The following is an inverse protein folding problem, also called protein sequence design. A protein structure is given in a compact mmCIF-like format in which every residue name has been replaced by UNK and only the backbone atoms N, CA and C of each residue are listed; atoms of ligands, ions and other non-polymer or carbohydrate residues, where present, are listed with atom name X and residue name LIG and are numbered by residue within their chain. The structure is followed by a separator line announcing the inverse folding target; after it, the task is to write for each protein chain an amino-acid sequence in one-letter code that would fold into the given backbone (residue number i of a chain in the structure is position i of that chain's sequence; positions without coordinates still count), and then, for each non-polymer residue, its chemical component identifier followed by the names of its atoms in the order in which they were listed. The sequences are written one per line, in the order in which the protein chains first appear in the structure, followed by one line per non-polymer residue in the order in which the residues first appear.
data_IF_307900787862
#
_entry.id   IF_307900787862
#
_cell.length_a   1.000
_cell.length_b   1.000
_cell.length_c   1.000
_cell.angle_alpha   90.00
_cell.angle_beta   90.00
_cell.angle_gamma   90.00
#
_symmetry.space_group_name_H-M   'P 1'
#
loop_
_entity.id
_entity.type
_entity.pdbx_description
1 polymer ?
#
# COMPACT_ATOMS: atom_id res chain seq x y z
N UNK A 1 0.09 -24.25 -15.21
CA UNK A 1 0.06 -22.74 -16.17
C UNK A 1 -0.25 -21.56 -15.34
N UNK A 2 0.50 -20.90 -14.45
CA UNK A 2 -0.24 -20.17 -13.68
C UNK A 2 -0.26 -18.45 -14.28
N UNK A 3 -1.89 -18.09 -14.79
CA UNK A 3 -1.73 -16.86 -15.28
C UNK A 3 -1.68 -15.36 -14.87
N UNK A 4 -1.48 -14.63 -14.94
CA UNK A 4 -1.02 -13.30 -14.42
C UNK A 4 -2.46 -12.87 -13.44
N UNK A 5 -3.59 -13.45 -13.72
CA UNK A 5 -4.95 -13.52 -13.02
C UNK A 5 -4.45 -13.82 -11.24
N UNK A 6 -3.37 -14.19 -11.16
CA UNK A 6 -3.49 -15.18 -9.92
C UNK A 6 -2.43 -14.30 -8.60
N UNK A 7 -2.34 -12.68 -9.03
CA UNK A 7 -1.51 -12.43 -8.35
C UNK A 7 -2.32 -11.41 -7.94
N UNK A 8 -4.03 -11.47 -7.66
CA UNK A 8 -4.76 -10.48 -6.47
C UNK A 8 -4.89 -9.39 -6.99
N UNK A 9 -3.86 -8.72 -7.57
CA UNK A 9 -3.83 -7.21 -7.53
C UNK A 9 -4.66 -6.46 -7.66
N UNK A 10 -5.13 -6.66 -9.18
CA UNK A 10 -5.56 -6.25 -9.85
C UNK A 10 -7.28 -6.79 -9.70
N UNK A 11 -7.71 -8.00 -9.27
CA UNK A 11 -8.61 -8.38 -8.76
C UNK A 11 -9.44 -7.36 -7.18
N UNK A 12 -8.42 -6.74 -6.89
CA UNK A 12 -8.74 -5.90 -5.68
C UNK A 12 -9.83 -4.48 -6.03
N UNK A 13 -9.66 -4.06 -7.28
CA UNK A 13 -10.29 -3.22 -7.96
C UNK A 13 -11.43 -3.39 -8.71
N UNK A 14 -11.58 -5.08 -8.87
CA UNK A 14 -12.32 -5.46 -9.96
C UNK A 14 -13.96 -5.42 -9.97
N UNK A 15 -14.41 -4.61 -9.09
CA UNK A 15 -16.07 -4.60 -9.13
C UNK A 15 -17.14 -3.60 -8.45
N UNK A 16 -16.19 -2.27 -8.50
CA UNK A 16 -17.11 -1.10 -8.03
C UNK A 16 -18.32 -0.88 -8.94
N UNK A 17 -18.95 -0.64 -8.45
CA UNK A 17 -20.34 0.04 -8.93
C UNK A 17 -19.79 1.45 -9.12
N UNK A 18 -20.63 2.28 -10.14
CA UNK A 18 -20.49 3.87 -10.22
C UNK A 18 -20.82 4.83 -8.78
N UNK A 19 -21.82 4.17 -7.91
CA UNK A 19 -22.10 4.60 -6.49
C UNK A 19 -20.81 4.55 -5.73
N UNK A 20 -20.11 3.60 -5.76
CA UNK A 20 -18.99 3.01 -4.68
C UNK A 20 -17.62 3.93 -5.61
N UNK A 21 -17.46 4.20 -6.46
CA UNK A 21 -16.30 4.99 -6.85
C UNK A 21 -17.20 6.15 -6.65
N UNK A 22 -18.41 6.78 -6.92
CA UNK A 22 -18.46 8.44 -6.41
C UNK A 22 -18.16 9.11 -4.94
N UNK A 23 -18.67 7.12 -4.12
CA UNK A 23 -18.40 7.82 -2.71
C UNK A 23 -16.70 7.68 -2.40
N UNK A 24 -15.96 6.85 -2.57
CA UNK A 24 -14.35 6.87 -2.68
C UNK A 24 -13.72 8.22 -3.16
N UNK A 25 -14.39 9.01 -4.02
CA UNK A 25 -14.15 9.99 -4.65
C UNK A 25 -14.24 10.91 -3.69
N UNK A 26 -15.40 11.71 -3.12
CA UNK A 26 -15.79 12.22 -1.85
C UNK A 26 -14.76 11.76 -0.56
N UNK A 27 -14.57 10.85 -0.17
CA UNK A 27 -13.69 10.14 0.55
C UNK A 27 -12.05 11.05 0.17
N UNK A 28 -11.38 10.86 -1.03
CA UNK A 28 -10.31 11.23 -0.84
C UNK A 28 -10.38 13.13 -1.55
N UNK A 29 -11.26 13.77 -2.00
CA UNK A 29 -11.80 14.79 -1.91
C UNK A 29 -11.90 15.77 0.01
N UNK A 30 -12.28 14.86 0.66
CA UNK A 30 -11.82 15.24 2.04
C UNK A 30 -10.89 15.09 2.72
N UNK A 31 -10.08 14.37 2.24
CA UNK A 31 -8.34 13.99 2.46
C UNK A 31 -7.65 15.10 1.46
N UNK A 32 -8.18 15.51 0.75
CA UNK A 32 -7.18 16.90 -0.05
C UNK A 32 -7.56 18.14 0.91
N UNK A 33 -9.06 18.71 1.17
CA UNK A 33 -8.78 19.43 1.92
C UNK A 33 -8.42 19.21 3.41
N UNK A 34 -8.47 18.20 3.98
CA UNK A 34 -7.33 18.13 5.18
C UNK A 34 -5.79 18.49 4.69
N UNK A 35 -5.42 18.10 3.60
CA UNK A 35 -3.74 18.56 3.15
C UNK A 35 -3.78 19.74 3.21
N UNK A 36 -4.89 20.27 2.40
CA UNK A 36 -4.75 21.60 2.18
C UNK A 36 -4.37 22.96 3.28
N UNK A 37 -5.13 22.34 4.63
CA UNK A 37 -4.80 23.10 6.11
C UNK A 37 -3.50 22.78 6.81
N UNK A 38 -2.50 21.70 6.08
CA UNK A 38 -1.59 21.19 6.24
C UNK A 38 -0.29 22.19 6.32
N UNK A 39 0.82 22.31 6.99
CA UNK A 39 2.45 23.01 6.95
C UNK A 39 2.43 22.42 5.70
N UNK A 40 2.94 23.04 4.49
CA UNK A 40 3.31 22.53 3.02
C UNK A 40 4.77 23.23 3.00
N UNK A 41 5.69 22.38 2.49
CA UNK A 41 7.02 23.13 2.25
C UNK A 41 7.12 22.41 0.74
N UNK A 42 8.29 23.16 -0.25
CA UNK A 42 8.75 22.45 -1.49
C UNK A 42 8.82 23.74 -2.54
N UNK A 43 8.88 23.49 -4.12
CA UNK A 43 8.94 24.25 -4.93
C UNK A 43 7.47 23.75 -5.73
N UNK A 44 7.44 24.92 -6.07
CA UNK A 44 6.10 25.16 -7.57
C UNK A 44 6.49 23.91 -8.46
N UNK A 45 7.46 24.32 -9.52
CA UNK A 45 8.15 23.11 -10.18
C UNK A 45 7.52 22.09 -9.92
N UNK A 46 7.13 21.50 -11.33
CA UNK A 46 6.51 20.35 -10.85
C UNK A 46 5.93 19.55 -9.68
N UNK A 47 5.13 20.99 -9.53
CA UNK A 47 4.29 20.54 -7.95
C UNK A 47 5.04 19.64 -6.98
N UNK A 48 6.35 19.92 -6.67
CA UNK A 48 6.67 19.11 -5.65
C UNK A 48 6.46 19.46 -4.12
N UNK A 49 5.33 19.90 -3.50
CA UNK A 49 5.08 20.27 -2.45
C UNK A 49 5.47 18.82 -1.18
N UNK A 50 5.78 19.33 -0.02
CA UNK A 50 5.14 18.04 0.85
C UNK A 50 4.40 18.45 2.02
N UNK A 51 3.81 17.58 2.59
CA UNK A 51 2.73 18.32 3.76
C UNK A 51 2.77 17.34 5.30
N UNK A 52 3.19 18.21 6.11
CA UNK A 52 3.51 17.80 7.17
C UNK A 52 2.27 17.28 7.94
N UNK A 53 2.12 16.21 8.67
CA UNK A 53 0.75 14.98 8.99
C UNK A 53 1.89 14.08 9.61
N UNK A 54 1.18 14.02 10.95
CA UNK A 54 1.63 13.53 12.09
C UNK A 54 3.08 12.96 12.05
N UNK A 55 3.95 14.40 12.32
CA UNK A 55 5.02 14.35 12.81
C UNK A 55 6.46 14.35 11.48
N UNK A 56 5.78 13.63 10.21
CA UNK A 56 6.36 13.18 9.02
C UNK A 56 6.03 13.96 7.82
N UNK A 57 6.57 14.40 6.86
CA UNK A 57 6.27 15.04 5.95
C UNK A 57 6.07 14.28 4.28
N UNK A 58 5.04 14.31 3.60
CA UNK A 58 4.46 13.33 2.69
C UNK A 58 4.41 14.12 1.66
N UNK A 59 4.92 13.11 0.31
CA UNK A 59 4.13 13.83 -0.86
C UNK A 59 2.55 13.63 -1.25
N UNK A 60 2.23 14.47 -1.63
CA UNK A 60 0.65 14.85 -1.46
C UNK A 60 -0.67 13.56 -1.83
N UNK A 61 0.07 13.14 -2.91
CA UNK A 61 -0.53 11.15 -3.25
C UNK A 61 -0.40 10.04 -1.81
N UNK A 62 1.23 10.47 -1.62
CA UNK A 62 1.48 9.43 -0.57
C UNK A 62 0.36 9.94 1.21
N UNK A 63 0.06 11.37 0.91
CA UNK A 63 -0.47 11.18 2.08
C UNK A 63 -2.05 11.29 1.78
N UNK A 64 -2.96 10.79 0.65
CA UNK A 64 -3.86 10.86 0.55
C UNK A 64 -4.30 9.21 0.80
N UNK A 65 -2.74 8.25 0.18
CA UNK A 65 -3.03 6.89 0.64
C UNK A 65 -2.74 6.69 2.27
N UNK A 66 -1.85 7.15 2.52
CA UNK A 66 -1.61 6.91 4.06
C UNK A 66 -2.89 7.08 5.17
N UNK A 67 -3.73 7.96 4.54
CA UNK A 67 -5.13 8.65 5.55
C UNK A 67 -6.11 7.67 5.06
N UNK A 68 -6.13 7.34 3.68
CA UNK A 68 -6.50 6.19 3.37
C UNK A 68 -7.20 5.20 4.13
N UNK A 69 -5.24 4.61 4.25
CA UNK A 69 -5.01 3.30 4.53
C UNK A 69 -5.34 3.01 6.20
N UNK A 70 -4.92 4.45 6.79
CA UNK A 70 -5.40 4.31 8.12
C UNK A 70 -6.58 4.40 8.86
N UNK A 71 -7.40 4.66 7.70
CA UNK A 71 -9.03 4.86 7.79
C UNK A 71 -9.69 3.60 7.22
N UNK A 72 -9.24 2.56 6.76
CA UNK A 72 -10.14 1.49 5.74
C UNK A 72 -9.28 0.54 5.25
N UNK A 73 -7.85 0.46 6.05
CA UNK A 73 -7.15 -1.08 5.62
C UNK A 73 -7.46 -1.64 7.17
N UNK A 74 -8.22 -3.06 7.11
CA UNK A 74 -8.21 -4.44 8.06
C UNK A 74 -7.22 -4.77 8.08
N UNK A 75 -6.42 -5.26 8.58
CA UNK A 75 -5.12 -6.19 8.68
C UNK A 75 -5.88 -7.47 9.11
N UNK A 76 -5.05 -8.75 9.19
CA UNK A 76 -5.32 -10.00 9.58
C UNK A 76 -4.21 -10.03 9.89
N UNK A 77 -3.85 -11.67 11.05
CA UNK A 77 -2.87 -11.67 12.19
C UNK A 77 -1.79 -12.54 10.93
N UNK A 78 -2.17 -13.06 9.87
CA UNK A 78 -1.18 -13.55 8.70
C UNK A 78 -0.74 -12.79 7.80
N UNK A 79 -0.85 -11.56 8.03
CA UNK A 79 -0.47 -10.58 7.03
C UNK A 79 1.09 -10.35 7.25
N UNK A 80 2.15 -10.05 6.28
CA UNK A 80 3.37 -9.49 6.22
C UNK A 80 3.35 -8.44 5.53
N UNK A 81 3.93 -7.16 6.65
CA UNK A 81 4.48 -6.24 5.94
C UNK A 81 5.64 -6.05 6.03
N UNK A 82 6.37 -5.34 4.77
CA UNK A 82 7.67 -5.31 4.89
C UNK A 82 7.66 -3.53 5.09
N UNK A 83 8.78 -3.27 5.47
CA UNK A 83 9.11 -1.59 5.67
C UNK A 83 10.49 -1.22 5.72
N UNK A 84 10.93 0.08 4.98
CA UNK A 84 12.05 0.56 5.07
C UNK A 84 12.43 1.80 5.13
N UNK A 85 14.02 2.65 4.96
CA UNK A 85 13.36 3.82 4.30
C UNK A 85 13.31 3.78 2.80
N UNK A 86 12.75 4.43 1.98
CA UNK A 86 12.61 4.45 0.50
C UNK A 86 13.93 4.57 -0.04
N UNK A 87 13.93 3.67 -0.77
CA UNK A 87 15.23 2.86 -1.85
C UNK A 87 16.20 2.35 -1.31
N UNK A 88 15.83 1.67 -0.08
CA UNK A 88 16.95 0.77 0.28
C UNK A 88 16.48 -1.10 0.25
N UNK A 89 16.80 -1.43 -0.74
CA UNK A 89 16.59 -2.24 -0.57
C UNK A 89 15.46 -3.32 -1.06
N UNK A 90 14.43 -2.44 -1.01
CA UNK A 90 13.13 -3.21 -1.24
C UNK A 90 12.94 -3.85 -2.00
N UNK A 91 13.65 -4.04 -3.41
CA UNK A 91 13.47 -4.79 -4.27
C UNK A 91 13.66 -6.22 -3.91
N UNK A 92 15.13 -6.55 -3.27
CA UNK A 92 15.40 -7.58 -3.28
C UNK A 92 15.16 -8.30 -1.70
N UNK A 93 14.29 -7.25 -0.85
CA UNK A 93 13.53 -8.09 0.54
C UNK A 93 12.34 -8.59 0.26
N UNK A 94 11.19 -7.50 -0.79
CA UNK A 94 9.93 -8.47 -1.54
C UNK A 94 10.32 -9.34 -1.84
N UNK A 95 11.21 -9.53 -3.12
CA UNK A 95 11.70 -11.31 -3.87
C UNK A 95 12.06 -12.29 -2.47
N UNK A 96 12.99 -11.90 -1.61
CA UNK A 96 13.47 -12.96 -0.82
C UNK A 96 12.00 -13.26 0.24
N UNK A 97 11.23 -12.38 0.58
CA UNK A 97 10.04 -12.42 1.50
C UNK A 97 8.62 -13.73 0.63
N UNK A 98 8.99 -13.08 -0.73
CA UNK A 98 7.82 -13.72 -1.59
C UNK A 98 8.71 -15.55 -2.09
N UNK A 99 9.50 -15.31 -2.32
CA UNK A 99 9.97 -16.79 -2.62
C UNK A 99 9.85 -17.80 -1.04
N UNK A 100 10.33 -17.13 0.32
CA UNK A 100 10.19 -17.86 0.76
C UNK A 100 8.58 -18.55 1.47
N UNK A 101 7.79 -17.69 1.13
CA UNK A 101 6.14 -17.82 1.59
C UNK A 101 5.74 -18.96 0.57
N UNK A 102 6.08 -18.42 -0.95
CA UNK A 102 5.68 -19.22 -2.00
C UNK A 102 6.40 -20.47 -2.17
N UNK A 103 7.39 -21.10 -1.64
CA UNK A 103 8.56 -21.64 -1.61
C UNK A 103 8.02 -23.23 -2.03
N UNK A 104 6.99 -23.49 -1.61
CA UNK A 104 6.33 -24.92 -1.81
C UNK A 104 5.59 -24.81 -3.26
N UNK A 105 4.97 -23.35 -3.72
CA UNK A 105 4.02 -23.54 -5.14
C UNK A 105 5.57 -23.27 -6.07
N UNK A 106 6.95 -23.12 -6.19
CA UNK A 106 7.91 -22.91 -6.94
C UNK A 106 7.62 -21.75 -7.70
N UNK A 107 7.94 -20.53 -6.75
CA UNK A 107 7.28 -18.98 -7.74
C UNK A 107 8.66 -18.75 -8.76
N UNK A 108 9.61 -19.33 -8.95
CA UNK A 108 10.15 -18.97 -10.27
C UNK A 108 9.53 -18.35 -11.13
N UNK A 109 8.71 -18.92 -11.66
CA UNK A 109 8.25 -18.17 -12.70
C UNK A 109 6.98 -16.60 -12.77
N UNK A 110 7.02 -16.58 -11.45
CA UNK A 110 6.63 -15.33 -11.22
C UNK A 110 7.53 -14.46 -10.71
N UNK A 111 8.65 -14.96 -9.88
CA UNK A 111 9.87 -14.00 -9.98
C UNK A 111 10.71 -13.55 -11.14
N UNK A 112 10.68 -14.26 -12.10
CA UNK A 112 11.49 -14.07 -13.28
C UNK A 112 10.48 -12.85 -14.53
N UNK A 113 9.23 -12.94 -14.10
CA UNK A 113 8.30 -12.43 -15.08
C UNK A 113 7.21 -11.06 -14.48
N UNK A 114 7.44 -10.86 -12.76
CA UNK A 114 6.87 -9.89 -12.76
C UNK A 114 7.69 -9.10 -11.82
N UNK A 115 7.73 -7.57 -12.00
CA UNK A 115 8.42 -6.87 -11.03
C UNK A 115 8.34 -7.27 -8.95
N UNK A 116 8.70 -7.17 -8.35
CA UNK A 116 8.60 -6.87 -6.94
C UNK A 116 7.62 -6.51 -6.60
N UNK A 117 7.41 -5.11 -7.11
CA UNK A 117 6.44 -4.18 -6.01
C UNK A 117 4.89 -5.12 -6.54
N UNK A 118 4.38 -5.84 -8.25
CA UNK A 118 3.42 -6.52 -8.05
C UNK A 118 3.06 -6.99 -7.21
N UNK A 119 4.10 -7.79 -6.53
CA UNK A 119 4.23 -9.16 -5.73
C UNK A 119 3.75 -8.66 -4.65
N UNK A 120 4.26 -7.94 -4.21
CA UNK A 120 4.27 -7.23 -2.76
C UNK A 120 3.74 -6.09 -2.77
N UNK A 121 3.11 -5.29 -2.83
CA UNK A 121 2.27 -3.56 -3.32
C UNK A 121 2.27 -3.09 -2.07
N UNK A 122 2.69 -1.40 -2.38
CA UNK A 122 2.36 -0.57 -1.55
C UNK A 122 1.31 -0.35 -0.84
N UNK A 123 0.95 0.00 -0.07
CA UNK A 123 -0.57 0.38 0.82
C UNK A 123 -0.97 1.51 0.48
N UNK A 124 0.16 2.49 0.66
CA UNK A 124 -0.49 3.97 0.53
C UNK A 124 -0.04 4.51 -0.87
N UNK A 125 0.71 3.77 -2.10
CA UNK A 125 1.03 3.94 -3.17
C UNK A 125 0.79 2.91 -4.40
N UNK A 126 0.01 1.71 -3.89
CA UNK A 126 -0.40 1.04 -4.77
C UNK A 126 -1.97 0.17 -4.35
N UNK A 127 -2.20 0.78 -3.16
CA UNK A 127 -3.59 -0.11 -3.01
C UNK A 127 -4.34 0.98 -2.18
N UNK A 128 -4.00 1.96 -1.41
CA UNK A 128 -4.42 2.79 -1.36
C UNK A 128 -4.36 4.09 -2.29
N UNK A 129 -3.76 3.98 -3.89
CA UNK A 129 -3.57 5.18 -4.92
C UNK A 129 -4.84 4.90 -5.99
N UNK A 130 -4.61 6.48 -6.20
CA UNK A 130 -5.69 7.11 -7.70
C UNK A 130 -7.30 7.03 -7.40
N UNK A 131 -7.63 7.42 -5.89
CA UNK A 131 -8.49 8.21 -5.02
C UNK A 131 -9.33 6.51 -5.30
N UNK A 132 -8.86 5.34 -5.05
CA UNK A 132 -10.01 3.92 -5.01
C UNK A 132 -9.44 3.61 -3.33
N UNK A 133 -10.70 3.13 -3.45
CA UNK A 133 -10.33 2.42 -1.99
C UNK A 133 -10.69 0.76 -2.08
N UNK A 134 -9.91 -0.25 -2.32
CA UNK A 134 -9.68 -1.58 -2.86
C UNK A 134 -10.39 -2.43 -1.88
N UNK A 135 -11.07 -3.08 -2.06
CA UNK A 135 -11.35 -4.48 -1.68
C UNK A 135 -10.50 -5.66 -1.10
N UNK A 136 -9.42 -5.65 -0.72
CA UNK A 136 -8.35 -6.26 -0.24
C UNK A 136 -9.16 -8.35 0.19
N UNK A 137 -10.08 -8.62 0.45
CA UNK A 137 -10.53 -9.67 0.47
C UNK A 137 -10.52 -10.69 -0.70
N UNK A 138 -9.98 -9.89 -2.12
CA UNK A 138 -9.43 -10.69 -3.25
C UNK A 138 -8.14 -11.26 -3.35
N UNK A 139 -7.36 -10.50 -2.64
CA UNK A 139 -5.85 -10.80 -1.95
C UNK A 139 -5.63 -12.48 -1.81
N UNK A 140 -4.83 -13.33 -1.95
CA UNK A 140 -4.50 -14.70 -1.54
C UNK A 140 -3.90 -14.18 0.12
N UNK A 141 -4.24 -15.44 0.70
CA UNK A 141 -3.57 -15.56 2.22
C UNK A 141 -2.23 -16.15 2.52
N UNK A 142 -1.69 -15.62 3.38
CA UNK A 142 -0.92 -14.65 3.94
C UNK A 142 -0.91 -13.01 2.69
N UNK A 143 -1.57 -12.33 2.95
CA UNK A 143 -1.22 -10.85 2.31
C UNK A 143 0.12 -10.14 2.50
N UNK A 144 1.12 -10.24 1.35
CA UNK A 144 1.81 -9.91 1.49
C UNK A 144 2.52 -8.27 1.21
N UNK A 145 2.12 -7.44 1.71
CA UNK A 145 2.42 -5.81 1.33
C UNK A 145 3.46 -5.05 1.95
N UNK A 146 3.88 -4.51 0.86
CA UNK A 146 4.67 -2.99 1.74
C UNK A 146 4.33 -1.70 2.14
N UNK A 147 5.43 -0.83 3.31
CA UNK A 147 5.00 0.71 3.36
C UNK A 147 5.85 1.16 3.95
N UNK A 148 5.70 2.64 3.46
CA UNK A 148 6.94 3.41 3.84
C UNK A 148 6.11 4.07 4.52
N UNK A 149 5.07 4.28 5.74
CA UNK A 149 3.92 4.95 6.64
C UNK A 149 5.16 4.51 7.70
N UNK A 150 5.24 5.72 8.33
CA UNK A 150 6.36 5.65 9.42
C UNK A 150 5.59 4.75 10.73
N UNK A 151 5.99 3.92 11.41
CA UNK A 151 5.62 2.97 12.63
C UNK A 151 4.41 3.80 13.45
N UNK A 152 4.64 4.81 14.20
CA UNK A 152 3.67 5.89 14.89
C UNK A 152 2.70 5.85 14.18
N UNK A 153 2.40 6.55 12.58
CA UNK A 153 1.57 6.44 11.66
C UNK A 153 0.82 5.39 11.24
N UNK A 154 1.46 4.26 11.36
CA UNK A 154 0.69 2.69 11.25
C UNK A 154 -0.67 2.43 10.97
N UNK A 155 -1.75 2.52 10.23
CA UNK A 155 -3.27 1.48 10.51
C UNK A 155 -3.11 0.85 11.68
N UNK A 156 -4.03 1.30 13.03
CA UNK A 156 -3.98 0.73 14.26
C UNK A 156 -4.42 -0.49 14.26
N UNK A 157 -4.99 -1.09 13.19
CA UNK A 157 -5.39 -2.45 12.56
C UNK A 157 -4.16 -3.09 12.49
N UNK A 158 -3.17 -2.84 12.43
CA UNK A 158 -1.79 -3.51 11.88
C UNK A 158 -1.37 -3.24 13.01
N UNK A 159 -1.29 -2.39 14.05
CA UNK A 159 -0.39 -2.52 15.22
C UNK A 159 -1.17 -3.64 16.22
N UNK A 160 -2.29 -3.59 16.36
CA UNK A 160 -3.56 -4.52 16.95
C UNK A 160 -3.42 -6.31 16.69
N UNK A 161 -3.59 -6.33 15.19
CA UNK A 161 -3.29 -7.29 15.02
C UNK A 161 -2.72 -8.63 15.03
N UNK A 162 -1.20 -8.38 15.46
CA UNK A 162 0.18 -9.12 15.57
C UNK A 162 0.59 -9.42 14.30
N UNK A 163 0.27 -9.03 13.66
CA UNK A 163 0.07 -9.24 11.76
C UNK A 163 1.94 -9.15 11.82
N UNK A 164 2.84 -9.41 11.26
CA UNK A 164 4.37 -9.62 11.21
C UNK A 164 4.61 -8.49 10.60
N UNK A 165 5.53 -7.67 10.89
CA UNK A 165 6.38 -6.51 10.26
C UNK A 165 8.01 -6.39 9.94
N UNK A 166 8.68 -6.67 8.86
CA UNK A 166 10.01 -6.86 8.51
C UNK A 166 10.49 -5.54 8.27
N UNK A 167 11.05 -4.64 9.44
CA UNK A 167 11.93 -3.57 9.13
C UNK A 167 13.39 -3.62 8.48
N UNK A 168 14.34 -3.55 7.43
CA UNK A 168 15.54 -3.15 7.07
C UNK A 168 16.12 -1.37 7.09
#
# INVERSE_FOLDING_TARGET
MGSVSEVGFHACFASKTEEEKDQDKKTYEMYEEVMSTLPKKGITKYNNYQYQYQGFWYRGDFFKGAMAAQNHYQSLPTDLFTTNIPKFGTTWLKTLIFDTQNRKSNPEQLLLTLNSHVLMPYLEMNLYANDLLPDLSALPTPRLLSTHIPYTSLPQTIIDSGCKIVYI
#
